data_IF_111112870359
#
_entry.id   IF_111112870359
#
_cell.length_a   1.000
_cell.length_b   1.000
_cell.length_c   1.000
_cell.angle_alpha   90.00
_cell.angle_beta   90.00
_cell.angle_gamma   90.00
#
_symmetry.space_group_name_H-M   'P 1'
#
loop_
_entity.id
_entity.type
_entity.pdbx_description
1 polymer ?
#
# COMPACT_ATOMS: atom_id res chain seq x y z
N UNK A 1 -1.81 4.39 -0.41
CA UNK A 1 -2.50 4.07 -1.86
C UNK A 1 -3.39 3.07 -2.44
N UNK A 2 -4.44 3.56 -2.97
CA UNK A 2 -5.40 2.17 -3.28
C UNK A 2 -5.50 2.37 -4.82
N UNK A 3 -6.04 1.01 -5.52
CA UNK A 3 -6.53 0.92 -6.99
C UNK A 3 -7.29 2.51 -7.58
N UNK A 4 -7.14 3.16 -6.84
CA UNK A 4 -7.90 4.55 -7.22
C UNK A 4 -6.97 5.20 -8.38
N UNK A 5 -7.38 6.15 -9.10
CA UNK A 5 -6.85 7.01 -10.60
C UNK A 5 -5.78 7.81 -10.12
N UNK A 6 -6.41 8.32 -9.23
CA UNK A 6 -5.37 9.49 -8.40
C UNK A 6 -4.09 8.72 -8.08
N UNK A 7 -3.90 7.79 -7.14
CA UNK A 7 -3.52 6.94 -7.00
C UNK A 7 -2.54 6.89 -7.59
N UNK A 8 -2.67 5.94 -8.63
CA UNK A 8 -1.56 5.21 -9.68
C UNK A 8 -1.20 6.28 -10.34
N UNK A 9 -1.72 7.38 -10.90
CA UNK A 9 -1.15 8.58 -11.72
C UNK A 9 -0.05 9.27 -10.80
N UNK A 10 -0.51 9.50 -9.69
CA UNK A 10 0.85 9.98 -8.30
C UNK A 10 1.99 9.14 -8.27
N UNK A 11 1.64 8.04 -8.28
CA UNK A 11 2.78 6.60 -8.28
C UNK A 11 3.59 6.89 -9.73
N UNK A 12 2.95 7.06 -10.73
CA UNK A 12 3.77 7.36 -11.67
C UNK A 12 4.61 7.92 -12.04
N UNK A 13 4.25 9.32 -11.46
CA UNK A 13 5.40 10.87 -11.33
C UNK A 13 6.27 10.76 -10.33
N UNK A 14 5.48 10.03 -9.16
CA UNK A 14 6.93 9.69 -8.69
C UNK A 14 7.94 8.45 -8.60
N UNK A 15 7.42 7.35 -8.87
CA UNK A 15 8.45 6.55 -9.92
C UNK A 15 9.50 7.51 -11.08
N UNK A 16 9.13 8.40 -11.95
CA UNK A 16 10.28 8.89 -12.81
C UNK A 16 10.74 9.79 -12.11
N UNK A 17 10.10 10.52 -10.97
CA UNK A 17 11.37 11.49 -10.46
C UNK A 17 12.24 10.21 -9.61
N UNK A 18 11.83 8.96 -9.11
CA UNK A 18 12.61 7.86 -8.38
C UNK A 18 14.08 7.67 -9.20
N UNK A 19 13.24 7.19 -10.64
CA UNK A 19 14.19 6.58 -11.79
C UNK A 19 15.22 8.25 -11.89
N UNK A 20 15.11 9.39 -12.16
CA UNK A 20 15.94 10.40 -12.43
C UNK A 20 16.76 10.78 -11.15
N UNK A 21 16.15 10.75 -9.92
CA UNK A 21 16.92 10.72 -8.90
C UNK A 21 17.94 9.78 -8.36
N UNK A 22 17.68 8.69 -9.10
CA UNK A 22 18.46 7.15 -8.33
C UNK A 22 17.57 6.28 -6.87
N UNK A 23 16.61 6.93 -6.57
CA UNK A 23 15.92 7.26 -5.34
C UNK A 23 15.19 6.29 -4.72
N UNK A 24 14.77 4.89 -4.47
CA UNK A 24 14.12 4.04 -4.29
C UNK A 24 12.26 5.05 -3.55
N UNK A 25 11.38 5.14 -4.01
CA UNK A 25 10.41 5.16 -3.04
C UNK A 25 9.22 4.09 -2.58
N UNK A 26 9.29 4.69 -1.16
CA UNK A 26 8.73 3.32 -0.29
C UNK A 26 7.48 3.66 -0.21
N UNK A 27 6.16 3.17 -0.24
CA UNK A 27 5.05 3.72 0.20
C UNK A 27 3.88 2.17 0.62
N UNK A 28 3.20 2.86 1.34
CA UNK A 28 2.26 2.11 2.37
C UNK A 28 1.05 1.13 1.40
N UNK A 29 0.80 0.25 0.98
CA UNK A 29 -0.46 -0.15 0.27
C UNK A 29 -1.33 0.13 0.92
N UNK A 30 -3.12 0.09 0.65
CA UNK A 30 -4.37 0.59 1.41
C UNK A 30 -4.91 -1.32 0.95
N UNK A 31 -5.48 -1.41 2.30
CA UNK A 31 -6.74 -2.51 2.29
C UNK A 31 -6.95 -2.94 1.27
N UNK A 32 -7.32 -1.61 0.46
CA UNK A 32 -8.66 -1.28 -0.56
C UNK A 32 -7.78 -1.89 -1.93
N UNK A 33 -6.85 -1.90 -1.71
CA UNK A 33 -5.33 -2.60 -2.86
C UNK A 33 -5.99 -3.74 -3.40
N UNK A 34 -6.64 -4.68 -1.94
CA UNK A 34 -7.10 -6.00 -2.40
C UNK A 34 -8.43 -6.16 -2.43
N UNK A 35 -9.42 -4.70 -2.55
CA UNK A 35 -10.75 -4.94 -2.61
C UNK A 35 -11.17 -5.66 -0.84
N UNK A 36 -9.91 -5.28 0.08
CA UNK A 36 -10.47 -5.76 1.27
C UNK A 36 -10.67 -4.46 2.16
N UNK A 37 -11.89 -4.28 3.15
CA UNK A 37 -11.80 -3.19 4.49
C UNK A 37 -10.86 -2.99 5.26
N UNK A 38 -9.97 -4.03 5.74
CA UNK A 38 -9.19 -4.72 6.48
C UNK A 38 -7.54 -5.59 6.28
N UNK A 39 -6.84 -4.97 6.71
CA UNK A 39 -5.84 -6.29 6.50
C UNK A 39 -6.01 -7.82 7.27
N UNK A 40 -6.82 -7.91 8.07
CA UNK A 40 -7.15 -8.87 8.95
C UNK A 40 -7.67 -9.59 7.59
N UNK A 41 -8.19 -9.07 6.60
CA UNK A 41 -9.27 -10.12 5.63
C UNK A 41 -8.79 -11.20 4.41
N UNK A 42 -6.85 -10.57 4.65
CA UNK A 42 -6.02 -11.34 3.82
C UNK A 42 -6.16 -12.77 3.66
N UNK A 43 -6.57 -13.01 5.12
CA UNK A 43 -6.15 -14.67 4.68
C UNK A 43 -7.69 -15.36 4.14
N UNK A 44 -8.58 -14.91 3.98
CA UNK A 44 -9.81 -15.19 2.93
C UNK A 44 -9.69 -14.80 1.47
N UNK A 45 -8.94 -14.44 1.16
CA UNK A 45 -8.30 -14.31 -0.42
C UNK A 45 -7.84 -15.77 -0.64
N UNK A 46 -8.86 -16.58 -2.00
CA UNK A 46 -7.51 -17.54 -2.16
C UNK A 46 -7.16 -16.95 -2.95
N UNK A 47 -6.71 -16.73 -4.19
CA UNK A 47 -5.82 -16.12 -5.14
C UNK A 47 -5.80 -14.68 -5.62
N UNK A 48 -4.33 -14.20 -5.01
CA UNK A 48 -4.37 -12.59 -5.37
C UNK A 48 -4.04 -12.41 -6.28
N UNK A 49 -3.57 -13.51 -7.70
CA UNK A 49 -3.32 -12.40 -9.15
C UNK A 49 -5.12 -12.64 -9.31
N UNK A 50 -6.20 -12.97 -8.96
CA UNK A 50 -7.45 -12.77 -9.65
C UNK A 50 -8.15 -11.51 -9.51
N UNK A 51 -7.67 -10.85 -8.47
CA UNK A 51 -8.26 -9.62 -7.81
C UNK A 51 -7.11 -9.05 -8.70
N UNK A 52 -5.79 -9.14 -8.97
CA UNK A 52 -4.92 -7.93 -10.17
C UNK A 52 -5.55 -8.17 -11.27
N UNK A 53 -6.07 -8.94 -11.85
CA UNK A 53 -6.71 -9.41 -13.04
C UNK A 53 -8.02 -8.33 -13.31
N UNK A 54 -8.58 -8.01 -12.38
CA UNK A 54 -9.59 -7.59 -12.70
C UNK A 54 -9.88 -5.81 -12.96
N UNK A 55 -10.48 -5.75 -13.79
CA UNK A 55 -11.03 -4.02 -14.56
C UNK A 55 -10.44 -2.86 -13.68
N UNK A 56 -10.40 -2.85 -12.39
CA UNK A 56 -10.04 -1.88 -11.52
C UNK A 56 -9.29 -1.98 -11.21
N UNK A 57 -8.27 -3.00 -11.38
CA UNK A 57 -6.40 -2.68 -11.72
C UNK A 57 -5.47 -2.95 -12.76
N UNK A 58 -6.68 -2.28 -14.16
CA UNK A 58 -5.91 -1.89 -14.89
C UNK A 58 -4.73 -0.64 -15.00
N UNK A 59 -5.30 0.41 -14.60
CA UNK A 59 -3.90 0.88 -14.17
C UNK A 59 -2.79 1.08 -13.69
N UNK A 60 -3.03 -0.10 -12.69
CA UNK A 60 -1.84 -0.33 -11.88
C UNK A 60 -1.16 -1.42 -12.67
N UNK A 61 -1.46 -2.57 -13.49
CA UNK A 61 -1.25 -3.60 -14.40
C UNK A 61 -0.47 -2.60 -15.52
N UNK A 62 -0.72 -1.38 -16.03
CA UNK A 62 -0.10 -0.69 -16.97
C UNK A 62 1.27 0.31 -16.33
N UNK A 63 1.07 0.31 -14.87
CA UNK A 63 2.26 0.95 -14.09
C UNK A 63 3.09 -0.25 -13.88
N UNK A 64 2.41 -1.19 -13.63
CA UNK A 64 4.01 -2.17 -13.37
C UNK A 64 4.92 -2.72 -14.48
N UNK A 65 4.48 -2.49 -15.99
CA UNK A 65 4.99 -2.43 -16.93
C UNK A 65 5.77 -1.61 -17.82
N UNK A 66 5.61 -0.23 -16.92
CA UNK A 66 6.71 0.69 -16.75
C UNK A 66 7.69 0.63 -16.19
N UNK A 67 8.69 0.97 -16.85
CA UNK A 67 10.45 0.99 -16.75
C UNK A 67 10.56 1.61 -15.35
N UNK A 68 10.37 2.44 -15.13
CA UNK A 68 10.36 3.20 -13.52
C UNK A 68 9.65 2.62 -12.50
N UNK A 69 8.74 1.57 -12.65
CA UNK A 69 7.78 0.90 -11.40
C UNK A 69 8.85 0.09 -10.37
N UNK A 70 10.36 0.17 -11.12
CA UNK A 70 11.46 -0.83 -10.52
C UNK A 70 12.13 0.16 -9.04
N UNK A 71 11.54 1.56 -9.22
CA UNK A 71 11.68 2.44 -8.06
C UNK A 71 10.76 2.26 -7.32
N UNK A 72 9.39 1.65 -7.31
CA UNK A 72 8.25 1.86 -6.19
C UNK A 72 8.53 0.73 -5.47
N UNK A 73 8.36 0.78 -4.14
CA UNK A 73 8.00 -0.61 -3.34
C UNK A 73 6.74 -0.43 -2.30
N UNK A 74 5.76 -1.18 -2.18
CA UNK A 74 4.89 -0.73 -1.65
C UNK A 74 4.93 -2.14 -0.56
N UNK A 75 4.87 -1.64 0.95
CA UNK A 75 4.56 -2.58 2.18
C UNK A 75 3.45 -2.52 2.63
N UNK A 76 3.02 -3.76 2.81
CA UNK A 76 2.26 -4.40 3.84
C UNK A 76 2.02 -5.32 5.04
N UNK A 77 1.10 -5.21 5.97
CA UNK A 77 0.55 -4.50 6.51
C UNK A 77 1.17 -3.73 7.58
N UNK A 78 0.55 -2.35 7.93
CA UNK A 78 0.93 -1.43 9.10
C UNK A 78 1.54 -2.55 10.58
N UNK A 79 1.98 -1.79 11.05
CA UNK A 79 2.41 -2.59 12.32
C UNK A 79 1.92 -1.94 13.40
N UNK A 80 1.77 -2.33 14.79
CA UNK A 80 1.22 -1.61 15.75
C UNK A 80 2.36 -0.54 16.20
N UNK A 81 2.32 0.84 16.55
CA UNK A 81 3.33 1.42 16.51
C UNK A 81 3.40 1.56 18.50
N UNK A 82 2.33 1.47 19.03
CA UNK A 82 1.86 1.89 20.27
C UNK A 82 0.79 0.67 21.08
N UNK A 83 1.28 -0.02 22.23
CA UNK A 83 -0.12 -0.05 22.89
C UNK A 83 -1.09 1.07 23.13
N UNK A 84 -2.61 0.23 23.48
CA UNK A 84 -3.21 1.02 24.16
C UNK A 84 -2.63 1.54 25.48
N UNK A 85 -3.28 2.87 25.56
CA UNK A 85 -2.91 3.45 27.62
C UNK A 85 -3.99 2.33 28.17
N UNK A 86 -3.45 1.99 29.30
CA UNK A 86 -3.72 0.63 30.50
C UNK A 86 -3.56 1.23 31.97
N UNK A 87 -4.30 0.89 32.55
CA UNK A 87 -3.78 1.39 34.23
C UNK A 87 -2.51 0.42 34.57
N UNK A 88 -2.05 -0.47 34.47
CA UNK A 88 -0.71 -1.10 34.20
C UNK A 88 0.07 -1.59 33.38
N UNK A 89 0.03 -1.35 32.21
CA UNK A 89 0.60 -1.66 31.08
C UNK A 89 1.20 -0.60 30.83
N UNK A 90 0.08 0.50 30.85
CA UNK A 90 1.03 1.87 29.63
C UNK A 90 0.33 2.89 30.37
N UNK A 91 0.38 3.15 31.86
CA UNK A 91 -0.59 4.32 32.40
C UNK A 91 0.04 5.98 31.86
N UNK A 92 -1.15 6.37 32.75
CA UNK A 92 -0.55 8.40 31.76
C UNK A 92 -0.60 8.47 33.08
N UNK A 93 0.09 9.73 33.44
CA UNK A 93 -0.16 10.36 34.82
C UNK A 93 -0.88 11.24 35.30
N UNK A 94 -1.49 11.99 34.28
CA UNK A 94 -2.75 12.67 34.27
C UNK A 94 -3.82 13.02 33.27
N UNK A 95 -5.00 12.86 33.44
CA UNK A 95 -5.89 13.19 32.16
C UNK A 95 -6.34 14.10 32.39
#
# INVERSE_FOLDING_TARGET
FGPSSPDIRLLSYVASVGAMAHAPFVMAASPEFFNLKSFQDLPSIKEVNDIFEGPSHTKWRSLREMEDSKYIAATLPSFLLRTPYDGLENPVRSF
#
